data_IF_626492926953
#
_entry.id   IF_626492926953
#
_cell.length_a   1.000
_cell.length_b   1.000
_cell.length_c   1.000
_cell.angle_alpha   90.00
_cell.angle_beta   90.00
_cell.angle_gamma   90.00
#
_symmetry.space_group_name_H-M   'P 1'
#
loop_
_entity.id
_entity.type
_entity.pdbx_description
1 polymer ?
#
# COMPACT_ATOMS: atom_id res chain seq x y z
N UNK A 1 -22.71 -3.44 14.40
CA UNK A 1 -20.97 -3.26 14.78
C UNK A 1 -21.03 -5.27 14.06
N UNK A 2 -20.40 -5.44 12.81
CA UNK A 2 -20.15 -6.71 13.21
C UNK A 2 -18.75 -7.40 13.12
N UNK A 3 -19.35 -8.67 13.56
CA UNK A 3 -18.24 -9.86 13.97
C UNK A 3 -16.57 -9.28 13.69
N UNK A 4 -16.18 -8.74 12.76
CA UNK A 4 -14.73 -8.26 12.18
C UNK A 4 -14.62 -7.53 12.94
N UNK A 5 -15.20 -5.96 12.85
CA UNK A 5 -14.99 -4.82 13.61
C UNK A 5 -15.10 -5.39 15.13
N UNK A 6 -15.48 -6.26 15.73
CA UNK A 6 -15.30 -6.65 17.34
C UNK A 6 -14.19 -7.51 17.47
N UNK A 7 -13.90 -8.40 16.48
CA UNK A 7 -12.42 -8.71 16.28
C UNK A 7 -11.20 -7.93 16.13
N UNK A 8 -11.38 -6.70 15.23
CA UNK A 8 -9.96 -5.49 15.04
C UNK A 8 -10.13 -4.96 15.94
N UNK A 9 -11.48 -4.45 17.08
CA UNK A 9 -11.16 -3.99 18.48
C UNK A 9 -10.14 -5.01 19.79
N UNK A 10 -10.72 -6.35 19.65
CA UNK A 10 -9.92 -7.03 20.33
C UNK A 10 -8.23 -7.04 20.09
N UNK A 11 -8.47 -7.31 19.39
CA UNK A 11 -6.42 -7.35 18.89
C UNK A 11 -6.00 -6.11 18.95
N UNK A 12 -7.12 -5.13 18.71
CA UNK A 12 -6.10 -3.54 18.75
C UNK A 12 -5.89 -3.40 20.10
N UNK A 13 -6.80 -3.77 21.19
CA UNK A 13 -6.81 -3.83 22.63
C UNK A 13 -5.81 -4.54 23.23
N UNK A 14 -5.47 -5.95 22.59
CA UNK A 14 -4.56 -6.68 23.24
C UNK A 14 -2.84 -6.05 22.84
N UNK A 15 -2.89 -5.39 21.96
CA UNK A 15 -1.97 -5.03 21.63
C UNK A 15 -1.28 -3.55 22.40
N UNK A 16 -2.54 -2.61 22.80
CA UNK A 16 -2.19 -1.77 23.61
C UNK A 16 -1.92 -2.38 25.16
N UNK A 17 -2.66 -3.03 25.60
CA UNK A 17 -2.24 -4.09 27.12
C UNK A 17 -0.93 -4.53 26.85
N UNK A 18 -0.58 -5.11 26.19
CA UNK A 18 0.85 -5.68 26.00
C UNK A 18 2.03 -4.22 26.17
N UNK A 19 1.88 -3.25 25.58
CA UNK A 19 2.60 -2.07 25.65
C UNK A 19 2.05 -1.25 27.37
N UNK A 20 1.29 -1.89 27.84
CA UNK A 20 1.03 -1.27 29.32
C UNK A 20 0.01 -0.14 28.85
N UNK A 21 -0.28 0.11 28.12
CA UNK A 21 -1.37 1.27 27.59
C UNK A 21 -2.81 0.93 28.13
N UNK A 22 -3.44 0.23 29.54
CA UNK A 22 -4.08 -0.11 29.50
C UNK A 22 -5.79 0.64 29.28
N UNK A 23 -5.58 2.14 30.05
CA UNK A 23 -6.44 2.73 29.41
C UNK A 23 -7.24 3.04 28.25
N UNK A 24 -6.11 3.26 27.41
CA UNK A 24 -6.36 3.03 25.66
C UNK A 24 -7.08 2.04 25.60
N UNK A 25 -6.65 0.92 26.11
CA UNK A 25 -7.31 -0.97 25.32
C UNK A 25 -8.67 -0.85 25.80
N UNK A 26 -8.78 -0.46 27.41
CA UNK A 26 -10.06 0.03 27.72
C UNK A 26 -11.35 0.92 26.64
N UNK A 27 -10.76 1.84 26.54
CA UNK A 27 -11.17 2.85 26.02
C UNK A 27 -11.84 2.03 23.96
N UNK A 28 -10.86 1.50 23.72
CA UNK A 28 -10.98 0.80 22.90
C UNK A 28 -12.16 -0.41 22.31
N UNK A 29 -11.89 -0.90 23.31
CA UNK A 29 -13.08 -1.88 23.97
C UNK A 29 -14.81 -1.50 24.17
N UNK A 30 -14.20 -0.29 24.91
CA UNK A 30 -16.01 0.17 25.14
C UNK A 30 -16.32 1.21 24.45
N UNK A 31 -15.56 1.34 23.16
CA UNK A 31 -16.04 2.15 22.25
C UNK A 31 -16.38 3.46 22.90
N UNK A 32 -15.58 4.20 23.35
CA UNK A 32 -15.74 5.27 24.47
C UNK A 32 -14.05 6.53 23.82
N UNK A 33 -14.10 6.07 22.20
CA UNK A 33 -13.07 7.13 22.12
C UNK A 33 -13.13 8.16 21.69
N UNK A 34 -14.59 8.94 22.25
CA UNK A 34 -14.89 10.28 21.71
C UNK A 34 -14.24 11.48 23.06
N UNK A 35 -12.99 11.48 23.78
CA UNK A 35 -12.87 12.40 24.90
C UNK A 35 -11.34 12.79 24.56
N UNK A 36 -10.22 12.16 23.49
CA UNK A 36 -8.57 12.50 23.52
C UNK A 36 -8.99 12.86 22.04
N UNK A 37 -9.08 13.87 21.27
CA UNK A 37 -9.05 14.49 19.85
C UNK A 37 -7.81 13.81 19.13
N UNK A 38 -6.66 14.04 20.16
CA UNK A 38 -5.13 13.94 19.22
C UNK A 38 -5.25 12.49 18.31
N UNK A 39 -5.79 11.32 18.99
CA UNK A 39 -5.08 10.26 19.09
C UNK A 39 -6.64 9.13 18.38
N UNK A 40 -7.60 9.55 18.33
CA UNK A 40 -9.17 9.14 17.60
C UNK A 40 -8.65 8.72 16.39
N UNK A 41 -8.28 9.53 15.48
CA UNK A 41 -8.52 9.31 14.10
C UNK A 41 -7.18 8.29 13.67
N UNK A 42 -6.47 8.52 14.43
CA UNK A 42 -5.39 7.39 14.98
C UNK A 42 -5.48 6.01 14.91
N UNK A 43 -6.36 5.76 15.97
CA UNK A 43 -7.11 4.62 16.44
C UNK A 43 -8.24 4.38 15.61
N UNK A 44 -8.96 5.28 15.24
CA UNK A 44 -10.42 4.63 14.12
C UNK A 44 -9.69 4.29 12.89
N UNK A 45 -8.18 4.56 12.00
CA UNK A 45 -7.72 4.56 11.02
C UNK A 45 -7.37 2.75 11.54
N UNK A 46 -6.49 2.50 11.94
CA UNK A 46 -5.80 1.23 12.92
C UNK A 46 -7.48 0.57 12.96
N UNK A 47 -8.07 0.57 13.39
CA UNK A 47 -9.22 0.01 13.79
C UNK A 47 -9.77 -0.42 12.00
N UNK A 48 -9.99 0.97 11.17
CA UNK A 48 -10.71 0.58 9.73
C UNK A 48 -9.82 -0.77 8.63
N UNK A 49 -7.92 -0.12 9.84
CA UNK A 49 -7.18 -1.05 8.68
C UNK A 49 -7.32 -2.57 9.32
N UNK A 50 -7.18 -2.91 10.33
CA UNK A 50 -7.47 -4.22 10.78
C UNK A 50 -8.34 -4.70 10.76
N UNK A 51 -9.91 -4.18 10.61
CA UNK A 51 -11.16 -4.76 9.85
C UNK A 51 -11.38 -5.39 8.79
N UNK A 52 -10.83 -4.12 7.84
CA UNK A 52 -10.58 -4.61 6.10
C UNK A 52 -9.60 -5.69 6.33
N UNK A 53 -8.64 -5.76 6.68
CA UNK A 53 -7.52 -6.92 6.76
C UNK A 53 -8.15 -8.31 7.47
N UNK A 54 -9.01 -8.39 8.58
CA UNK A 54 -9.47 -9.29 8.46
C UNK A 54 -10.73 -9.65 7.65
N UNK A 55 -11.21 -9.00 7.00
CA UNK A 55 -12.19 -8.91 5.71
C UNK A 55 -11.94 -9.89 4.96
N UNK A 56 -10.30 -9.08 4.25
CA UNK A 56 -10.05 -9.52 3.15
C UNK A 56 -8.96 -10.87 3.49
N UNK A 57 -8.53 -11.07 4.59
CA UNK A 57 -7.72 -12.73 4.39
C UNK A 57 -8.21 -13.23 5.85
N UNK A 58 -8.27 -13.76 5.98
CA UNK A 58 -8.76 -14.24 7.63
C UNK A 58 -7.54 -15.33 8.35
N UNK A 59 -6.87 -15.53 7.28
CA UNK A 59 -5.46 -15.76 7.90
C UNK A 59 -4.64 -15.44 8.74
N UNK A 60 -3.73 -15.58 9.42
CA UNK A 60 -2.58 -15.19 10.34
C UNK A 60 -1.46 -14.37 9.82
N UNK A 61 -1.83 -14.71 8.57
CA UNK A 61 -0.06 -13.85 8.05
C UNK A 61 -0.60 -12.39 7.49
N UNK A 62 -1.60 -11.97 6.86
CA UNK A 62 -2.27 -10.33 6.51
C UNK A 62 -2.61 -9.84 7.84
N UNK A 63 -3.14 -10.93 8.90
CA UNK A 63 -3.19 -10.14 10.44
C UNK A 63 -1.96 -9.41 10.86
N UNK A 64 -0.91 -10.37 11.11
CA UNK A 64 0.66 -9.85 10.99
C UNK A 64 1.50 -8.65 10.24
N UNK A 65 1.05 -8.77 8.95
CA UNK A 65 1.83 -8.07 8.11
C UNK A 65 0.97 -6.69 8.74
N UNK A 66 -0.43 -6.19 8.61
CA UNK A 66 -1.19 -4.98 9.00
C UNK A 66 -0.31 -4.96 10.63
N UNK A 67 0.04 -5.37 11.61
CA UNK A 67 0.08 -5.35 12.90
C UNK A 67 1.66 -4.84 12.95
N UNK A 68 2.64 -5.04 12.09
CA UNK A 68 4.21 -4.83 12.17
C UNK A 68 3.83 -3.65 11.14
N UNK A 69 2.42 -3.16 10.22
CA UNK A 69 2.64 -1.68 9.84
C UNK A 69 2.04 -0.99 10.66
N UNK A 70 1.43 -0.80 11.43
CA UNK A 70 0.77 -0.23 12.28
C UNK A 70 1.94 0.04 13.40
N UNK A 71 2.89 -0.67 13.94
CA UNK A 71 3.52 -0.42 14.88
C UNK A 71 4.89 0.56 14.23
N UNK A 72 4.84 0.60 12.89
CA UNK A 72 6.04 1.25 12.29
C UNK A 72 5.39 2.76 12.18
N UNK A 73 3.81 2.72 11.79
CA UNK A 73 3.49 3.88 11.88
C UNK A 73 3.13 4.49 13.58
N UNK A 74 3.26 4.03 14.26
CA UNK A 74 2.80 4.28 15.97
C UNK A 74 4.63 4.75 16.56
N UNK A 75 5.77 4.13 15.61
CA UNK A 75 6.83 4.56 16.28
C UNK A 75 7.47 5.41 15.14
N UNK A 76 6.99 5.86 14.21
CA UNK A 76 7.39 7.42 13.46
C UNK A 76 6.40 8.35 14.40
N UNK A 77 7.36 9.06 14.80
CA UNK A 77 6.98 10.57 15.32
C UNK A 77 7.42 11.75 14.34
N UNK A 78 5.76 12.34 13.63
CA UNK A 78 6.31 13.76 13.17
C UNK A 78 6.33 13.51 11.43
N UNK A 79 6.74 11.98 11.02
CA UNK A 79 6.50 11.65 9.58
C UNK A 79 5.68 11.13 8.73
N UNK A 80 5.78 12.72 8.03
CA UNK A 80 4.11 12.06 7.17
C UNK A 80 4.81 11.35 6.23
N UNK A 81 5.89 10.89 6.08
CA UNK A 81 6.27 9.86 4.63
C UNK A 81 6.11 8.48 5.38
N UNK A 82 5.98 8.27 6.38
CA UNK A 82 5.68 6.73 6.96
C UNK A 82 4.28 6.67 6.83
N UNK A 83 3.32 7.77 7.01
CA UNK A 83 2.26 7.42 7.11
C UNK A 83 1.35 7.15 5.83
N UNK A 84 1.90 8.10 4.68
CA UNK A 84 1.78 7.51 3.17
C UNK A 84 2.09 6.62 2.99
N UNK A 85 3.01 5.66 3.21
CA UNK A 85 4.04 4.01 2.86
C UNK A 85 2.50 3.41 3.83
N UNK A 86 2.24 3.38 5.06
CA UNK A 86 1.64 2.42 5.41
C UNK A 86 0.10 2.72 5.52
N UNK A 87 -0.18 3.74 4.66
CA UNK A 87 -1.34 3.92 4.02
C UNK A 87 -1.74 3.34 2.57
N UNK A 88 -0.28 3.23 1.92
CA UNK A 88 -0.24 2.57 0.83
C UNK A 88 -0.56 1.17 1.41
N UNK A 89 0.50 0.49 1.70
CA UNK A 89 0.11 -0.93 2.41
C UNK A 89 -0.77 -1.37 3.43
N UNK A 90 -1.53 -0.38 3.91
CA UNK A 90 -2.91 -0.79 4.35
C UNK A 90 -4.30 -0.71 2.77
N UNK A 91 -4.25 -0.03 1.94
CA UNK A 91 -4.79 -0.24 0.54
C UNK A 91 -4.40 -1.44 -0.27
N UNK A 92 -2.78 -1.59 0.04
CA UNK A 92 -2.66 -2.91 -0.26
C UNK A 92 -3.03 -4.18 -0.05
N UNK A 93 -2.41 -4.03 1.68
CA UNK A 93 -3.67 -5.33 1.88
C UNK A 93 -5.10 -5.34 2.05
N UNK A 94 -6.06 -4.41 2.05
CA UNK A 94 -7.69 -4.71 2.04
C UNK A 94 -7.87 -4.89 0.23
N UNK A 95 -6.59 -4.65 -0.81
CA UNK A 95 -7.17 -5.43 -2.10
C UNK A 95 -6.83 -7.18 -2.02
N UNK A 96 -6.10 -7.53 -1.02
CA UNK A 96 -6.01 -9.40 -0.70
C UNK A 96 -7.55 -9.88 -0.67
N UNK A 97 -8.33 -9.35 -0.64
CA UNK A 97 -9.79 -10.47 -0.72
C UNK A 97 -10.47 -10.45 -2.18
N UNK A 98 -9.88 -9.45 -2.96
CA UNK A 98 -9.97 -9.73 -4.44
C UNK A 98 -8.31 -10.39 -4.92
N UNK A 99 -8.57 -11.41 -5.82
CA UNK A 99 -7.40 -11.77 -6.08
C UNK A 99 -6.72 -10.74 -7.05
N UNK A 100 -5.89 -10.10 -6.46
CA UNK A 100 -5.00 -8.97 -6.76
C UNK A 100 -4.04 -9.61 -8.15
N UNK A 101 -3.80 -8.48 -8.64
CA UNK A 101 -2.53 -8.62 -10.03
C UNK A 101 -1.58 -9.77 -9.59
N UNK A 102 -1.48 -11.04 -9.45
CA UNK A 102 -0.14 -11.60 -9.11
C UNK A 102 0.96 -11.08 -9.99
N UNK A 103 2.22 -10.67 -10.05
CA UNK A 103 3.65 -10.68 -10.47
C UNK A 103 4.22 -11.29 -11.33
N UNK A 104 4.36 -10.95 -12.82
CA UNK A 104 4.58 -12.35 -13.44
C UNK A 104 5.96 -11.57 -14.26
N UNK A 105 6.36 -12.85 -14.90
CA UNK A 105 7.77 -12.47 -15.69
C UNK A 105 7.81 -11.22 -16.46
N UNK A 106 8.24 -10.61 -17.16
CA UNK A 106 8.32 -9.35 -17.47
C UNK A 106 7.92 -9.43 -19.34
N UNK A 107 8.93 -10.85 -19.47
CA UNK A 107 8.60 -11.44 -20.98
C UNK A 107 7.08 -11.30 -21.41
N UNK A 108 6.29 -11.81 -20.51
CA UNK A 108 4.99 -12.45 -20.55
C UNK A 108 3.97 -11.24 -20.56
N UNK A 109 4.68 -9.78 -20.10
CA UNK A 109 3.92 -8.42 -20.55
C UNK A 109 2.81 -8.15 -21.92
N UNK A 110 1.67 -7.43 -21.52
CA UNK A 110 0.94 -7.89 -23.01
C UNK A 110 1.09 -6.55 -23.57
N UNK A 111 1.03 -6.23 -25.25
CA UNK A 111 1.33 -5.52 -25.80
C UNK A 111 0.08 -4.39 -25.71
N UNK A 112 0.36 -3.31 -26.01
CA UNK A 112 -0.82 -1.80 -26.37
C UNK A 112 -1.72 -1.71 -25.02
N UNK A 113 -1.25 -2.33 -23.99
CA UNK A 113 -2.02 -2.15 -22.11
C UNK A 113 -0.93 -1.78 -21.13
N UNK A 114 -1.29 -0.72 -20.48
CA UNK A 114 -0.90 0.09 -19.07
C UNK A 114 -0.34 -0.96 -18.17
N UNK A 115 0.22 -1.31 -17.58
CA UNK A 115 0.74 -2.28 -17.01
C UNK A 115 1.59 -0.89 -15.46
N UNK A 116 1.59 -2.21 -14.31
CA UNK A 116 3.02 -2.12 -13.54
C UNK A 116 4.06 -2.89 -13.60
N UNK A 117 4.99 -2.11 -13.60
CA UNK A 117 6.14 -2.97 -14.15
C UNK A 117 7.05 -3.23 -12.79
N UNK A 118 8.14 -4.22 -12.55
CA UNK A 118 8.71 -4.11 -11.73
C UNK A 118 10.16 -4.23 -11.30
N UNK A 119 11.05 -4.24 -10.50
CA UNK A 119 12.73 -4.60 -10.46
C UNK A 119 13.21 -4.19 -9.03
N UNK A 120 14.70 -4.96 -9.51
CA UNK A 120 15.17 -4.85 -8.13
C UNK A 120 16.60 -3.71 -8.52
N UNK A 121 16.65 -2.96 -7.87
CA UNK A 121 18.06 -2.52 -8.39
C UNK A 121 19.10 -2.54 -7.22
N UNK A 122 20.40 -3.13 -8.22
CA UNK A 122 21.41 -3.75 -7.30
C UNK A 122 22.28 -2.58 -7.09
N UNK A 123 22.16 -1.41 -7.14
CA UNK A 123 22.96 -0.40 -6.62
C UNK A 123 22.71 0.29 -5.20
N UNK A 124 21.15 0.11 -4.69
CA UNK A 124 20.25 0.44 -3.84
C UNK A 124 20.31 -0.43 -2.81
N UNK A 125 20.91 -0.78 -1.78
CA UNK A 125 21.45 -1.74 -0.71
C UNK A 125 20.03 -1.28 0.92
N UNK A 126 19.36 -0.51 0.28
CA UNK A 126 18.14 0.34 1.18
C UNK A 126 17.09 -0.07 0.77
N UNK A 127 16.68 0.34 -0.08
CA UNK A 127 15.65 0.15 -1.23
C UNK A 127 15.45 -0.04 -2.24
N UNK A 128 15.48 -1.69 -2.79
CA UNK A 128 16.31 -2.19 -3.51
C UNK A 128 15.14 -2.77 -4.84
N UNK A 129 13.75 -2.12 -4.31
CA UNK A 129 12.45 -2.38 -5.03
C UNK A 129 11.75 -1.12 -5.11
N UNK A 130 12.00 -1.26 -6.91
CA UNK A 130 11.65 -0.27 -7.33
C UNK A 130 10.16 -0.79 -8.46
N UNK A 131 9.35 0.80 -9.03
CA UNK A 131 8.08 0.00 -9.75
C UNK A 131 7.70 1.40 -10.43
N UNK A 132 7.22 1.31 -11.50
CA UNK A 132 6.70 2.04 -12.30
C UNK A 132 5.20 1.93 -13.29
N UNK A 133 4.93 3.01 -13.81
CA UNK A 133 3.74 2.89 -15.04
C UNK A 133 4.54 2.45 -16.45
N UNK A 134 4.02 1.64 -17.10
CA UNK A 134 4.40 1.54 -18.23
C UNK A 134 3.73 0.58 -19.46
N UNK A 135 3.52 0.82 -20.39
CA UNK A 135 2.94 0.23 -21.64
C UNK A 135 4.00 -0.47 -22.69
N UNK A 136 3.86 -1.64 -23.22
CA UNK A 136 5.09 -2.01 -24.38
C UNK A 136 3.91 -2.22 -25.14
N UNK A 137 4.86 -1.44 -26.42
CA UNK A 137 4.31 -0.86 -27.85
C UNK A 137 5.33 -1.54 -28.85
N UNK A 138 5.15 -2.19 -30.12
CA UNK A 138 6.25 -2.53 -31.15
C UNK A 138 7.32 -2.97 -30.05
N UNK A 139 7.74 -4.00 -29.47
CA UNK A 139 8.58 -4.69 -28.15
C UNK A 139 9.37 -3.08 -27.75
N UNK A 140 9.19 -2.07 -27.62
CA UNK A 140 9.39 -0.78 -26.76
C UNK A 140 8.69 -0.64 -25.65
N UNK A 141 9.38 -0.24 -24.02
CA UNK A 141 8.32 0.00 -23.29
C UNK A 141 8.52 1.80 -23.63
N UNK A 142 7.17 2.07 -23.65
CA UNK A 142 7.13 3.51 -24.03
C UNK A 142 7.55 4.52 -23.30
N UNK A 143 7.35 4.46 -22.02
CA UNK A 143 7.74 5.60 -20.87
C UNK A 143 9.47 5.84 -20.68
N UNK A 144 9.94 4.14 -20.59
CA UNK A 144 11.57 4.27 -20.92
C UNK A 144 12.10 4.46 -21.85
N UNK A 145 11.76 4.35 -22.96
CA UNK A 145 12.13 4.85 -24.50
C UNK A 145 12.12 6.20 -24.09
N UNK A 146 11.15 7.07 -23.90
CA UNK A 146 10.96 8.64 -23.93
C UNK A 146 11.73 8.86 -22.55
N UNK A 147 12.17 8.48 -21.62
CA UNK A 147 13.22 8.78 -20.50
C UNK A 147 14.52 8.50 -21.02
N UNK A 148 14.90 7.57 -21.85
CA UNK A 148 16.34 7.17 -22.46
C UNK A 148 16.59 8.78 -23.68
N UNK A 149 15.66 8.82 -24.30
CA UNK A 149 15.91 9.68 -25.68
C UNK A 149 15.74 11.25 -24.85
N UNK A 150 14.75 11.33 -24.12
CA UNK A 150 15.43 12.74 -23.47
C UNK A 150 16.51 12.95 -22.31
N UNK A 151 16.78 11.83 -21.89
CA UNK A 151 18.05 12.21 -21.23
C UNK A 151 19.38 12.29 -22.75
N UNK A 152 19.13 11.98 -23.30
CA UNK A 152 20.33 11.60 -24.46
C UNK A 152 20.26 13.53 -24.81
N UNK A 153 18.89 13.76 -25.19
CA UNK A 153 18.59 15.17 -25.73
C UNK A 153 19.20 15.98 -25.04
N UNK A 154 19.27 16.18 -23.57
CA UNK A 154 19.28 17.55 -22.82
C UNK A 154 20.21 17.26 -21.69
N UNK A 155 20.78 15.73 -21.37
CA UNK A 155 21.61 15.21 -20.53
C UNK A 155 23.18 16.54 -20.40
N UNK A 156 23.70 16.66 -19.51
CA UNK A 156 24.80 17.57 -20.00
C UNK A 156 26.01 16.38 -19.87
N UNK A 157 27.20 16.79 -20.20
CA UNK A 157 28.31 15.75 -20.20
C UNK A 157 28.66 15.24 -18.82
N UNK A 158 28.99 14.05 -18.88
CA UNK A 158 29.27 13.23 -17.53
C UNK A 158 27.85 13.18 -16.56
N UNK A 159 26.58 13.84 -16.99
CA UNK A 159 25.34 13.54 -16.20
C UNK A 159 25.50 11.55 -16.07
N UNK A 160 24.62 11.26 -15.31
CA UNK A 160 24.07 9.62 -14.85
C UNK A 160 23.35 9.44 -16.02
N UNK A 161 23.04 8.98 -17.26
CA UNK A 161 22.47 8.46 -17.99
C UNK A 161 21.62 7.32 -17.57
N UNK A 162 20.33 7.30 -17.75
CA UNK A 162 19.49 6.28 -17.86
C UNK A 162 19.98 4.79 -18.62
N UNK A 163 19.68 3.15 -18.06
CA UNK A 163 19.97 2.59 -18.88
C UNK A 163 19.14 2.17 -20.30
N UNK A 164 20.18 1.91 -20.90
CA UNK A 164 19.58 1.66 -22.33
C UNK A 164 18.11 0.93 -22.90
N UNK A 165 18.58 -0.22 -21.92
CA UNK A 165 17.26 -1.45 -21.88
C UNK A 165 17.08 -1.17 -20.28
N UNK A 166 15.44 -1.30 -20.63
CA UNK A 166 14.88 -1.25 -19.22
C UNK A 166 14.95 -2.29 -17.82
N UNK A 167 15.41 -2.39 -16.81
CA UNK A 167 15.63 -2.95 -15.68
C UNK A 167 14.44 -4.07 -15.41
N UNK A 168 13.55 -3.53 -15.85
CA UNK A 168 11.98 -4.51 -15.55
C UNK A 168 12.48 -5.82 -15.48
N UNK A 169 12.08 -6.90 -14.33
CA UNK A 169 11.83 -8.40 -14.38
C UNK A 169 10.69 -8.66 -14.07
N UNK A 170 9.50 -7.74 -13.36
CA UNK A 170 8.01 -8.10 -13.58
C UNK A 170 7.26 -7.07 -13.89
N UNK A 171 5.98 -7.72 -14.04
CA UNK A 171 4.89 -7.20 -14.03
C UNK A 171 3.56 -7.36 -13.74
N UNK A 172 2.46 -6.39 -13.88
CA UNK A 172 1.13 -6.67 -12.82
C UNK A 172 0.04 -6.16 -13.65
N UNK A 173 -1.21 -6.52 -13.66
CA UNK A 173 -2.28 -5.51 -14.45
C UNK A 173 -2.22 -4.51 -13.22
N UNK A 174 -3.10 -3.47 -13.66
CA UNK A 174 -3.36 -2.00 -12.82
C UNK A 174 -4.72 -2.78 -11.92
N UNK A 175 -4.76 -2.31 -11.33
CA UNK A 175 -5.88 -2.34 -9.79
C UNK A 175 -6.93 -1.93 -10.30
N UNK A 176 -8.16 -2.37 -10.36
CA UNK A 176 -9.18 -2.00 -10.37
C UNK A 176 -9.69 -0.43 -9.66
N UNK A 177 -10.26 0.27 -10.48
CA UNK A 177 -10.66 1.37 -10.07
C UNK A 177 -11.40 1.14 -8.76
N UNK A 178 -11.77 1.33 -7.52
CA UNK A 178 -12.91 0.96 -6.53
C UNK A 178 -14.36 1.20 -6.99
N UNK A 179 -15.23 0.63 -7.23
CA UNK A 179 -16.42 1.15 -7.74
C UNK A 179 -16.88 2.64 -6.86
N UNK A 180 -17.23 3.22 -7.33
CA UNK A 180 -17.86 4.50 -7.09
C UNK A 180 -19.00 3.94 -5.61
N UNK A 181 -19.11 4.28 -4.33
CA UNK A 181 -20.40 4.29 -3.75
C UNK A 181 -21.39 4.99 -4.68
N UNK A 182 -22.49 4.36 -4.92
CA UNK A 182 -23.99 4.53 -5.32
C UNK A 182 -24.66 6.37 -4.09
N UNK A 183 -24.34 7.04 -4.74
CA UNK A 183 -24.57 8.46 -3.64
C UNK A 183 -25.83 7.63 -3.49
N UNK A 184 -26.42 8.07 -1.91
CA UNK A 184 -27.72 7.79 -1.69
C UNK A 184 -29.05 8.65 -2.88
N UNK A 185 -29.26 8.25 -3.28
CA UNK A 185 -30.82 8.82 -3.36
C UNK A 185 -31.52 9.40 -1.79
N UNK A 186 -31.58 10.80 -2.14
CA UNK A 186 -32.10 11.71 -1.48
C UNK A 186 -33.95 11.45 -1.76
N UNK A 187 -34.30 10.54 -0.99
CA UNK A 187 -36.02 10.61 -0.63
C UNK A 187 -36.21 12.36 -0.12
N UNK A 188 -37.30 12.71 -1.28
CA UNK A 188 -37.98 13.83 -0.75
C UNK A 188 -38.95 13.60 -0.25
#
# INVERSE_FOLDING_TARGET
>A
MTDDQQRARELLAQEYESRGLHQSARDIRTNRMDEHLGWVREANMALAAITAALRAAPDAVALRTAMETLEQIASAPDDKGAKFNAAGTMAFLTTQGAVGPEWRPIETAPEGRLVVVGWMDTEDSHYPENYDFDYLEDGLWAKHADCVEHAHAVAPPGSKMPKEQPPYQWWMDLPAFPAARPQGVKDV
#
